data_IF_666302056116
#
_entry.id   IF_666302056116
#
_cell.length_a   1.000
_cell.length_b   1.000
_cell.length_c   1.000
_cell.angle_alpha   90.00
_cell.angle_beta   90.00
_cell.angle_gamma   90.00
#
_symmetry.space_group_name_H-M   'P 1'
#
loop_
_entity.id
_entity.type
_entity.pdbx_description
1 polymer ?
#
# COMPACT_ATOMS: atom_id res chain seq x y z
N UNK A 1 -19.37 -3.53 -15.51
CA UNK A 1 -18.24 -2.60 -15.12
C UNK A 1 -18.56 -1.68 -14.06
N UNK A 2 -19.62 -0.87 -14.17
CA UNK A 2 -19.84 -0.14 -13.25
C UNK A 2 -20.50 -0.20 -12.31
N UNK A 3 -21.82 -1.59 -12.11
CA UNK A 3 -21.89 -2.10 -10.83
C UNK A 3 -20.80 -2.61 -9.87
N UNK A 4 -19.53 -3.32 -10.39
CA UNK A 4 -18.43 -3.73 -9.63
C UNK A 4 -17.84 -2.69 -9.01
N UNK A 5 -17.50 -0.81 -9.78
CA UNK A 5 -17.07 -0.26 -8.97
C UNK A 5 -17.54 0.73 -8.55
N UNK A 6 -19.08 0.97 -8.85
CA UNK A 6 -20.03 1.43 -7.26
C UNK A 6 -20.05 0.69 -6.15
N UNK A 7 -20.42 -0.61 -6.27
CA UNK A 7 -19.68 -1.98 -5.30
C UNK A 7 -18.99 -1.70 -4.18
N UNK A 8 -17.56 -1.52 -4.94
CA UNK A 8 -16.18 -1.57 -4.44
C UNK A 8 -16.01 -0.28 -3.72
N UNK A 9 -16.11 0.89 -4.09
CA UNK A 9 -16.87 2.52 -3.37
C UNK A 9 -17.68 2.34 -2.18
N UNK A 10 -18.63 1.35 -2.29
CA UNK A 10 -19.59 1.51 -1.07
C UNK A 10 -18.75 0.53 -0.26
N UNK A 11 -18.42 -0.33 -0.67
CA UNK A 11 -17.48 -1.32 0.26
C UNK A 11 -16.09 -0.34 1.19
N UNK A 12 -15.23 -0.70 0.74
CA UNK A 12 -14.22 0.72 0.75
C UNK A 12 -14.84 1.75 1.86
N UNK A 13 -15.66 2.75 1.45
CA UNK A 13 -16.85 3.61 2.70
C UNK A 13 -17.33 3.12 3.43
N UNK A 14 -18.06 1.81 3.73
CA UNK A 14 -18.36 0.92 4.96
C UNK A 14 -17.10 0.25 5.54
N UNK A 15 -15.92 0.23 5.27
CA UNK A 15 -14.96 -0.60 5.61
C UNK A 15 -14.22 0.73 6.50
N UNK A 16 -14.03 1.99 5.84
CA UNK A 16 -13.38 3.33 6.13
C UNK A 16 -14.49 3.58 7.56
N UNK A 17 -15.96 3.52 7.66
CA UNK A 17 -16.78 4.49 8.37
C UNK A 17 -16.99 3.56 9.50
N UNK A 18 -16.90 1.90 9.53
CA UNK A 18 -16.43 1.48 10.48
C UNK A 18 -15.39 1.01 11.15
N UNK A 19 -14.42 1.25 10.58
CA UNK A 19 -12.95 0.79 11.44
C UNK A 19 -11.83 1.97 12.02
N UNK A 20 -12.28 3.09 11.24
CA UNK A 20 -11.54 4.38 12.21
C UNK A 20 -12.40 4.72 13.12
N UNK A 21 -12.84 4.77 14.12
CA UNK A 21 -13.00 5.80 15.22
C UNK A 21 -12.22 7.05 15.10
N UNK A 22 -12.95 8.01 14.91
CA UNK A 22 -11.67 9.35 14.95
C UNK A 22 -11.34 9.50 16.29
N UNK A 23 -10.09 9.72 16.43
CA UNK A 23 -9.32 10.14 18.14
C UNK A 23 -9.82 11.67 17.79
N UNK A 24 -10.06 12.80 18.44
CA UNK A 24 -10.42 12.63 19.96
C UNK A 24 -11.19 13.65 20.31
N UNK A 25 -12.17 13.61 21.08
CA UNK A 25 -12.74 14.36 22.07
C UNK A 25 -13.32 13.50 23.04
N UNK A 26 -13.36 14.39 24.75
CA UNK A 26 -13.11 13.42 25.57
C UNK A 26 -14.32 14.17 26.17
N UNK A 27 -15.47 13.10 26.42
CA UNK A 27 -16.09 12.70 27.86
C UNK A 27 -17.19 11.76 27.51
N UNK A 28 -17.51 10.74 28.43
CA UNK A 28 -18.64 10.30 29.00
C UNK A 28 -19.92 10.15 28.07
N UNK A 29 -20.14 8.77 27.16
CA UNK A 29 -21.36 7.69 27.87
C UNK A 29 -21.31 6.45 27.16
N UNK A 30 -21.37 5.56 27.39
CA UNK A 30 -21.00 4.18 27.37
C UNK A 30 -22.34 3.86 26.12
N UNK A 31 -22.40 3.77 24.79
CA UNK A 31 -23.25 3.37 23.68
C UNK A 31 -22.56 2.15 23.15
N UNK A 32 -22.83 0.57 23.73
CA UNK A 32 -22.92 -0.12 23.15
C UNK A 32 -23.24 -0.53 21.08
N UNK A 33 -22.45 0.14 20.41
CA UNK A 33 -22.25 0.19 19.30
C UNK A 33 -21.56 -1.24 18.63
N UNK A 34 -22.46 -2.17 17.75
CA UNK A 34 -22.12 -3.53 17.75
C UNK A 34 -20.79 -3.62 16.64
N UNK A 35 -19.76 -3.21 16.98
CA UNK A 35 -18.65 -3.54 16.30
C UNK A 35 -18.51 -5.00 15.40
N UNK A 36 -19.48 -4.66 13.94
CA UNK A 36 -19.59 -6.15 13.01
C UNK A 36 -17.97 -6.48 12.84
N UNK A 37 -17.85 -7.52 13.27
CA UNK A 37 -16.09 -7.99 12.29
C UNK A 37 -16.21 -7.98 11.11
N UNK A 38 -14.71 -7.54 10.86
CA UNK A 38 -14.51 -7.25 9.26
C UNK A 38 -14.97 -8.48 8.27
N UNK A 39 -15.03 -10.07 8.96
CA UNK A 39 -15.22 -10.93 8.17
C UNK A 39 -16.77 -11.10 7.75
N UNK A 40 -18.23 -10.24 8.78
CA UNK A 40 -18.69 -10.09 8.02
C UNK A 40 -18.81 -9.73 7.05
N UNK A 41 -18.38 -8.42 6.90
CA UNK A 41 -18.53 -7.64 6.08
C UNK A 41 -18.01 -8.17 4.57
N UNK A 42 -17.03 -9.24 4.58
CA UNK A 42 -16.54 -8.80 3.77
C UNK A 42 -17.46 -10.62 3.33
N UNK A 43 -17.73 -11.07 4.28
CA UNK A 43 -18.65 -12.11 3.67
C UNK A 43 -19.86 -11.75 3.14
N UNK A 44 -20.49 -10.95 3.89
CA UNK A 44 -21.84 -10.61 2.82
C UNK A 44 -21.30 -9.47 1.49
N UNK A 45 -20.53 -8.89 1.28
CA UNK A 45 -19.75 -8.61 0.11
C UNK A 45 -19.53 -9.72 -1.37
N UNK A 46 -18.64 -10.76 -0.58
CA UNK A 46 -18.85 -11.95 -1.66
C UNK A 46 -20.00 -12.86 -2.13
N UNK A 47 -20.91 -12.43 -0.81
CA UNK A 47 -22.03 -13.69 -1.53
C UNK A 47 -22.80 -12.38 -2.25
N UNK A 48 -22.82 -11.25 -2.01
CA UNK A 48 -23.32 -10.25 -3.03
C UNK A 48 -22.98 -10.79 -4.39
N UNK A 49 -21.33 -10.83 -4.46
CA UNK A 49 -21.17 -10.81 -6.17
C UNK A 49 -21.13 -11.94 -6.47
N UNK A 50 -21.50 -13.04 -5.32
CA UNK A 50 -21.67 -14.64 -6.61
C UNK A 50 -23.07 -14.31 -6.34
N UNK A 51 -24.30 -13.78 -6.24
CA UNK A 51 -25.41 -13.57 -6.78
C UNK A 51 -25.43 -12.72 -8.00
N UNK A 52 -24.89 -11.64 -8.19
CA UNK A 52 -24.93 -10.98 -9.29
C UNK A 52 -23.70 -11.97 -10.32
N UNK A 53 -23.01 -12.60 -10.12
CA UNK A 53 -22.32 -13.22 -10.93
C UNK A 53 -23.68 -14.55 -11.67
N UNK A 54 -24.25 -14.98 -10.72
CA UNK A 54 -25.38 -16.27 -11.18
C UNK A 54 -26.40 -15.50 -11.98
N UNK A 55 -26.71 -13.77 -11.74
CA UNK A 55 -28.19 -13.23 -12.80
C UNK A 55 -26.78 -13.02 -14.35
N UNK A 56 -26.01 -12.59 -14.15
CA UNK A 56 -25.17 -12.35 -15.57
C UNK A 56 -25.33 -13.69 -15.86
N UNK A 57 -24.72 -14.70 -15.65
CA UNK A 57 -24.79 -16.34 -16.41
C UNK A 57 -26.28 -16.41 -16.86
N UNK A 58 -27.27 -15.99 -15.92
CA UNK A 58 -28.32 -16.61 -16.24
C UNK A 58 -28.88 -15.66 -17.89
N UNK A 59 -28.43 -14.16 -17.70
CA UNK A 59 -28.46 -13.31 -18.48
C UNK A 59 -27.91 -13.95 -20.01
N UNK A 60 -27.09 -14.37 -20.11
CA UNK A 60 -26.12 -14.98 -21.20
C UNK A 60 -26.70 -15.97 -21.57
N UNK A 61 -27.48 -17.07 -20.93
CA UNK A 61 -27.46 -18.19 -21.52
C UNK A 61 -28.97 -17.62 -22.15
N UNK A 62 -29.85 -17.04 -21.62
CA UNK A 62 -31.04 -16.49 -22.18
C UNK A 62 -31.37 -15.70 -23.39
N UNK A 63 -30.29 -15.03 -23.50
CA UNK A 63 -29.52 -14.55 -24.76
C UNK A 63 -29.29 -15.48 -26.06
N UNK A 64 -28.65 -16.89 -25.65
CA UNK A 64 -27.95 -17.86 -26.41
C UNK A 64 -29.48 -18.68 -26.76
N UNK A 65 -30.54 -18.75 -25.80
CA UNK A 65 -31.83 -19.28 -25.76
C UNK A 65 -32.48 -18.25 -27.39
N UNK A 66 -32.55 -17.34 -27.29
CA UNK A 66 -33.14 -16.26 -28.08
C UNK A 66 -32.56 -16.38 -29.60
N UNK A 67 -30.89 -16.65 -29.50
CA UNK A 67 -30.76 -16.92 -31.02
C UNK A 67 -31.54 -18.53 -31.59
N UNK A 68 -31.48 -19.61 -31.10
CA UNK A 68 -32.53 -20.72 -31.89
C UNK A 68 -33.71 -21.33 -32.31
N UNK A 69 -34.95 -19.71 -32.00
CA UNK A 69 -36.12 -19.86 -32.91
C UNK A 69 -36.40 -19.33 -34.04
N UNK A 70 -34.92 -18.60 -34.08
CA UNK A 70 -35.44 -17.82 -35.59
C UNK A 70 -35.27 -18.35 -36.47
N UNK A 71 -34.15 -19.32 -36.69
CA UNK A 71 -33.79 -19.80 -38.03
C UNK A 71 -34.43 -20.70 -38.57
N UNK A 72 -36.02 -20.86 -38.43
CA UNK A 72 -36.63 -21.64 -39.04
C UNK A 72 -37.86 -20.76 -39.74
N UNK A 73 -37.51 -20.13 -40.82
CA UNK A 73 -39.04 -19.69 -42.57
C UNK A 73 -37.92 -19.46 -42.85
N UNK A 74 -37.36 -20.27 -44.17
CA UNK A 74 -37.09 -19.92 -45.33
C UNK A 74 -38.07 -19.99 -45.97
N UNK A 75 -38.74 -19.40 -46.43
CA UNK A 75 -39.77 -19.26 -47.38
C UNK A 75 -39.62 -18.67 -48.73
N UNK A 76 -39.39 -19.32 -49.79
CA UNK A 76 -39.01 -19.02 -51.35
C UNK A 76 -40.47 -18.16 -51.45
N UNK A 77 -39.91 -16.76 -52.03
CA UNK A 77 -40.57 -15.93 -52.87
C UNK A 77 -40.23 -15.51 -54.17
N UNK A 78 -40.72 -15.50 -55.26
CA UNK A 78 -39.78 -15.48 -56.77
C UNK A 78 -39.79 -14.05 -56.66
N UNK A 79 -38.41 -13.78 -57.19
CA UNK A 79 -38.49 -12.77 -58.61
C UNK A 79 -38.63 -12.73 -59.58
N UNK A 80 -40.16 -11.79 -59.31
CA UNK A 80 -40.84 -11.51 -60.73
C UNK A 80 -41.02 -10.08 -60.60
N UNK A 81 -39.99 -9.78 -61.75
CA UNK A 81 -40.42 -8.54 -62.72
C UNK A 81 -41.78 -7.45 -62.54
N UNK A 82 -41.44 -6.45 -61.43
CA UNK A 82 -42.37 -4.98 -61.70
C UNK A 82 -41.36 -3.80 -61.77
N UNK A 83 -41.52 -3.29 -62.84
CA UNK A 83 -41.55 -1.89 -63.21
C UNK A 83 -42.45 -0.80 -62.04
N UNK A 84 -41.81 -0.28 -61.14
CA UNK A 84 -42.14 0.58 -59.81
C UNK A 84 -41.99 2.18 -60.80
N UNK A 85 -42.68 2.77 -61.51
CA UNK A 85 -42.58 4.00 -62.15
C UNK A 85 -43.58 4.65 -60.59
N UNK A 86 -42.87 5.34 -59.50
CA UNK A 86 -43.61 5.88 -58.77
C UNK A 86 -44.32 7.44 -59.34
N UNK A 87 -45.57 7.44 -59.45
CA UNK A 87 -46.14 8.89 -59.90
C UNK A 87 -46.21 9.82 -58.54
N UNK A 88 -46.64 11.01 -58.53
CA UNK A 88 -46.22 12.05 -57.76
C UNK A 88 -47.29 11.88 -56.26
N UNK A 89 -48.27 11.13 -57.18
CA UNK A 89 -49.39 10.80 -55.62
C UNK A 89 -49.12 9.96 -54.48
N UNK A 90 -48.02 8.52 -54.66
CA UNK A 90 -48.16 7.76 -54.04
C UNK A 90 -46.87 7.75 -52.62
N UNK A 91 -46.90 9.63 -52.38
CA UNK A 91 -45.66 9.93 -52.02
C UNK A 91 -45.76 10.79 -50.53
N UNK A 92 -47.12 10.58 -50.47
CA UNK A 92 -47.33 11.20 -49.13
C UNK A 92 -47.78 10.44 -47.79
N UNK A 93 -47.33 9.02 -47.87
CA UNK A 93 -46.90 8.19 -46.55
C UNK A 93 -45.43 7.87 -46.37
N UNK A 94 -45.61 7.90 -45.43
CA UNK A 94 -44.18 7.20 -44.62
C UNK A 94 -44.23 5.94 -44.97
N UNK A 95 -42.86 5.56 -45.91
CA UNK A 95 -42.15 4.09 -45.63
C UNK A 95 -42.15 3.38 -44.36
N UNK A 96 -42.65 2.21 -43.99
CA UNK A 96 -42.73 1.34 -42.60
C UNK A 96 -40.95 1.24 -42.48
N UNK A 97 -40.32 0.98 -43.43
CA UNK A 97 -38.57 0.77 -43.05
C UNK A 97 -38.39 2.19 -42.74
N UNK A 98 -38.40 3.36 -42.86
CA UNK A 98 -37.88 4.65 -42.65
C UNK A 98 -38.61 4.77 -41.67
N UNK A 99 -39.54 4.22 -40.99
CA UNK A 99 -40.19 4.61 -39.45
C UNK A 99 -39.45 3.80 -38.76
N UNK A 100 -39.26 2.40 -38.86
CA UNK A 100 -38.64 1.51 -38.37
C UNK A 100 -36.99 1.77 -38.21
N UNK A 101 -36.46 2.52 -38.54
CA UNK A 101 -34.85 3.04 -39.15
C UNK A 101 -35.10 4.35 -37.93
N UNK A 102 -35.78 5.23 -38.24
CA UNK A 102 -35.49 6.67 -37.48
C UNK A 102 -36.05 5.73 -35.77
N UNK A 103 -36.78 4.78 -35.63
CA UNK A 103 -37.19 4.27 -34.38
C UNK A 103 -35.47 3.57 -34.22
N UNK A 104 -34.76 2.60 -34.53
CA UNK A 104 -33.76 2.28 -34.37
C UNK A 104 -32.49 3.64 -34.14
N UNK A 105 -32.61 4.84 -34.96
CA UNK A 105 -31.48 5.45 -35.01
C UNK A 105 -31.91 6.45 -33.37
N UNK A 106 -33.12 6.48 -32.80
CA UNK A 106 -32.98 7.48 -31.62
C UNK A 106 -32.75 6.50 -30.38
N UNK A 107 -32.80 5.01 -30.59
CA UNK A 107 -32.55 4.01 -29.38
C UNK A 107 -31.45 4.23 -29.52
N UNK A 108 -30.61 4.23 -30.50
CA UNK A 108 -29.08 4.18 -30.44
C UNK A 108 -28.61 5.60 -29.81
N UNK A 109 -29.77 7.18 -29.91
CA UNK A 109 -28.76 8.47 -29.84
C UNK A 109 -28.93 8.17 -28.15
N UNK A 110 -30.07 7.40 -27.82
CA UNK A 110 -30.15 7.64 -26.47
C UNK A 110 -28.75 6.93 -25.59
N UNK A 111 -28.36 5.91 -26.28
CA UNK A 111 -27.41 4.87 -25.77
C UNK A 111 -25.91 5.92 -25.57
N UNK A 112 -25.84 6.41 -26.92
CA UNK A 112 -25.06 6.99 -27.00
C UNK A 112 -24.88 8.17 -26.09
N UNK A 113 -25.94 9.24 -25.53
CA UNK A 113 -26.28 10.33 -24.72
C UNK A 113 -26.43 9.90 -23.51
N UNK A 114 -26.25 8.09 -23.09
CA UNK A 114 -26.02 7.86 -21.91
C UNK A 114 -24.61 7.08 -21.26
N UNK A 115 -24.02 6.62 -22.53
CA UNK A 115 -22.90 6.64 -22.00
C UNK A 115 -21.74 8.54 -21.91
N UNK A 116 -22.41 9.24 -22.89
CA UNK A 116 -21.57 10.44 -22.20
C UNK A 116 -21.71 10.46 -20.49
N UNK A 117 -23.67 10.66 -20.36
CA UNK A 117 -23.08 11.08 -19.46
C UNK A 117 -22.76 9.93 -17.88
N UNK A 118 -22.43 8.76 -18.14
CA UNK A 118 -22.29 8.39 -17.38
C UNK A 118 -20.86 8.18 -17.53
N UNK A 119 -19.86 8.38 -18.38
CA UNK A 119 -17.97 9.30 -18.13
C UNK A 119 -18.47 10.82 -17.78
N UNK A 120 -19.44 11.65 -17.55
CA UNK A 120 -19.44 13.32 -16.90
C UNK A 120 -18.74 13.80 -18.37
N UNK A 121 -19.20 13.36 -19.57
CA UNK A 121 -18.66 14.21 -20.42
C UNK A 121 -19.87 14.41 -21.30
N UNK A 122 -20.18 15.90 -22.10
CA UNK A 122 -20.74 16.18 -22.80
C UNK A 122 -21.60 15.53 -23.87
N UNK A 123 -23.00 15.53 -23.98
CA UNK A 123 -23.60 15.38 -25.31
C UNK A 123 -24.05 16.14 -26.30
N UNK A 124 -23.44 16.25 -27.52
CA UNK A 124 -24.04 17.18 -28.38
C UNK A 124 -25.03 16.90 -29.14
N UNK A 125 -25.26 15.44 -28.93
CA UNK A 125 -26.80 14.94 -29.47
C UNK A 125 -28.09 14.99 -28.28
N UNK A 126 -27.40 15.15 -26.99
CA UNK A 126 -28.64 15.39 -25.79
C UNK A 126 -28.80 16.73 -26.03
N UNK A 127 -27.84 18.03 -26.36
CA UNK A 127 -28.60 19.21 -26.36
C UNK A 127 -29.12 19.90 -27.42
N UNK A 128 -29.01 18.73 -28.96
CA UNK A 128 -29.58 18.95 -29.68
C UNK A 128 -31.57 18.30 -29.54
N UNK A 129 -31.60 17.41 -28.75
CA UNK A 129 -32.57 16.79 -28.75
C UNK A 129 -33.81 17.47 -27.63
N UNK A 130 -32.88 18.03 -27.05
CA UNK A 130 -33.51 18.84 -25.76
C UNK A 130 -34.25 20.02 -26.48
N UNK A 131 -33.85 21.03 -27.29
CA UNK A 131 -34.23 21.63 -28.66
C UNK A 131 -35.09 22.10 -29.80
N UNK A 132 -35.36 20.41 -29.64
CA UNK A 132 -35.87 19.49 -30.94
C UNK A 132 -37.66 19.18 -30.08
N UNK A 133 -37.16 19.10 -28.64
CA UNK A 133 -38.35 18.36 -27.92
C UNK A 133 -40.14 18.15 -28.18
N UNK A 134 -40.36 19.63 -28.97
CA UNK A 134 -41.68 20.46 -29.43
C UNK A 134 -42.29 19.63 -30.78
N UNK A 135 -41.32 18.86 -31.65
CA UNK A 135 -41.65 18.12 -32.95
C UNK A 135 -41.80 16.85 -32.29
N UNK A 136 -42.94 16.00 -31.89
CA UNK A 136 -42.97 14.74 -31.94
C UNK A 136 -43.58 14.04 -32.61
N UNK A 137 -44.26 14.48 -33.67
CA UNK A 137 -45.42 13.25 -34.57
C UNK A 137 -45.01 13.26 -36.57
N UNK A 138 -43.74 14.17 -36.57
CA UNK A 138 -43.51 13.70 -37.87
C UNK A 138 -42.03 13.33 -38.22
N UNK A 139 -42.16 12.65 -39.41
CA UNK A 139 -41.12 12.27 -39.82
C UNK A 139 -39.68 13.36 -39.96
N UNK A 140 -38.52 12.42 -39.20
CA UNK A 140 -37.23 13.31 -39.23
C UNK A 140 -36.55 13.85 -40.33
N UNK A 141 -36.56 15.28 -40.36
CA UNK A 141 -36.55 15.95 -41.84
C UNK A 141 -34.89 15.40 -42.08
N UNK A 142 -34.29 15.53 -43.50
CA UNK A 142 -32.90 14.75 -44.03
C UNK A 142 -32.53 15.90 -43.48
N UNK A 143 -32.31 17.28 -43.20
CA UNK A 143 -31.46 18.34 -42.58
C UNK A 143 -31.13 17.86 -40.95
N UNK A 144 -32.40 17.49 -40.08
CA UNK A 144 -32.55 16.67 -38.83
C UNK A 144 -31.39 15.34 -38.84
N UNK A 145 -31.70 14.83 -40.01
CA UNK A 145 -30.96 13.49 -40.04
C UNK A 145 -28.82 14.16 -39.89
N UNK A 146 -28.85 14.92 -41.24
CA UNK A 146 -27.26 15.40 -41.16
C UNK A 146 -27.14 16.12 -39.51
N UNK A 147 -27.79 17.00 -39.08
CA UNK A 147 -27.09 17.54 -37.95
C UNK A 147 -27.21 16.50 -36.73
N UNK A 148 -28.02 15.21 -36.60
CA UNK A 148 -27.43 13.94 -35.34
C UNK A 148 -26.63 13.29 -35.98
N UNK A 149 -26.63 13.11 -37.83
CA UNK A 149 -25.02 12.15 -37.42
C UNK A 149 -23.95 13.35 -37.15
N UNK A 150 -23.65 14.61 -37.41
CA UNK A 150 -22.50 15.21 -37.23
C UNK A 150 -22.88 15.43 -35.13
N UNK A 151 -23.71 15.48 -34.96
CA UNK A 151 -23.72 15.67 -33.36
C UNK A 151 -22.98 14.17 -32.84
N UNK A 152 -23.39 13.25 -33.08
CA UNK A 152 -23.17 11.93 -32.77
C UNK A 152 -21.42 11.66 -33.06
N UNK A 153 -21.19 12.16 -34.30
CA UNK A 153 -19.49 12.00 -34.58
C UNK A 153 -18.90 12.57 -33.90
N UNK A 154 -19.33 13.85 -33.68
CA UNK A 154 -19.18 14.71 -31.70
C UNK A 154 -18.58 14.03 -30.67
N UNK A 155 -19.72 13.57 -30.41
CA UNK A 155 -20.01 12.43 -29.25
C UNK A 155 -18.97 11.14 -28.80
N UNK A 156 -18.53 10.74 -30.67
CA UNK A 156 -18.10 9.41 -30.48
C UNK A 156 -16.41 9.82 -30.52
N UNK A 157 -16.49 10.89 -30.91
CA UNK A 157 -14.87 11.38 -30.73
C UNK A 157 -14.27 11.83 -29.72
N UNK A 158 -15.32 12.53 -28.83
CA UNK A 158 -15.20 12.48 -27.21
C UNK A 158 -14.94 11.57 -26.23
N UNK A 159 -15.71 10.18 -26.93
CA UNK A 159 -15.60 8.81 -26.62
C UNK A 159 -14.16 8.49 -26.45
N UNK A 160 -14.08 8.35 -27.67
CA UNK A 160 -12.78 7.78 -27.97
C UNK A 160 -11.70 8.35 -27.56
N UNK A 161 -11.99 9.70 -27.65
CA UNK A 161 -10.14 10.43 -26.13
C UNK A 161 -10.22 10.06 -25.07
N UNK A 162 -11.63 10.03 -24.51
CA UNK A 162 -11.60 9.70 -23.39
C UNK A 162 -10.98 8.40 -22.80
N UNK A 163 -11.15 6.99 -23.87
CA UNK A 163 -10.99 5.66 -23.61
C UNK A 163 -9.28 5.98 -23.90
N UNK A 164 -8.79 6.97 -24.64
CA UNK A 164 -7.28 6.71 -25.05
C UNK A 164 -6.77 7.72 -23.74
N UNK A 165 -7.14 8.40 -23.40
CA UNK A 165 -6.84 8.79 -21.70
C UNK A 165 -6.94 7.78 -20.94
N UNK A 166 -7.73 7.22 -20.65
CA UNK A 166 -7.74 6.01 -19.48
C UNK A 166 -6.98 5.25 -19.90
N UNK A 167 -7.08 4.71 -21.03
CA UNK A 167 -5.95 3.19 -21.70
C UNK A 167 -4.43 4.13 -21.12
N UNK A 168 -4.09 5.01 -21.82
CA UNK A 168 -2.94 6.10 -20.90
C UNK A 168 -2.79 6.01 -19.73
N UNK A 169 -3.68 6.82 -19.36
CA UNK A 169 -3.04 6.50 -17.32
C UNK A 169 -3.39 5.25 -16.83
N UNK A 170 -4.29 3.97 -17.52
CA UNK A 170 -4.38 2.64 -16.69
C UNK A 170 -2.52 1.94 -17.15
N UNK A 171 -2.34 2.46 -18.17
CA UNK A 171 -0.68 2.18 -18.87
C UNK A 171 0.50 2.59 -17.72
N UNK A 172 0.18 4.26 -17.60
CA UNK A 172 0.85 4.68 -16.60
C UNK A 172 0.91 4.29 -15.36
N UNK A 173 -0.02 3.80 -14.50
CA UNK A 173 -0.06 3.56 -13.48
C UNK A 173 0.06 2.26 -13.20
N UNK A 174 -0.01 1.17 -14.13
CA UNK A 174 0.64 -0.21 -14.02
C UNK A 174 2.20 0.01 -13.91
N UNK A 175 2.35 0.66 -14.57
CA UNK A 175 4.43 0.99 -14.56
C UNK A 175 4.75 1.62 -13.46
N UNK A 176 3.69 2.58 -12.94
CA UNK A 176 4.49 3.05 -11.56
C UNK A 176 3.91 2.01 -10.25
N UNK A 177 2.95 1.39 -10.08
CA UNK A 177 3.04 0.35 -9.46
C UNK A 177 3.96 -1.15 -9.77
N UNK A 178 4.75 -1.21 -10.95
CA UNK A 178 5.73 -2.35 -11.08
C UNK A 178 7.08 -1.78 -10.07
N UNK A 179 7.07 -0.62 -10.73
CA UNK A 179 8.78 0.08 -10.25
C UNK A 179 8.36 -0.09 -8.91
N UNK A 180 7.14 0.65 -8.07
CA UNK A 180 6.98 0.60 -6.53
C UNK A 180 7.44 -0.97 -5.87
N UNK A 181 6.32 -1.78 -6.55
CA UNK A 181 6.49 -3.23 -5.99
C UNK A 181 8.24 -3.66 -5.98
N UNK A 182 8.82 -3.20 -7.13
CA UNK A 182 10.33 -3.55 -7.10
C UNK A 182 11.42 -2.81 -6.51
N UNK A 183 10.97 -1.63 -5.94
CA UNK A 183 11.99 -0.99 -4.96
C UNK A 183 11.30 -1.66 -3.71
N UNK A 184 10.24 -1.56 -3.10
CA UNK A 184 9.92 -2.69 -2.26
C UNK A 184 10.58 -3.33 -1.87
N UNK A 185 10.68 -4.57 -3.05
CA UNK A 185 11.11 -5.67 -3.17
C UNK A 185 12.63 -5.40 -2.83
N UNK A 186 13.26 -4.65 -2.86
CA UNK A 186 15.16 -3.81 -2.84
C UNK A 186 15.28 -3.43 -1.94
N UNK A 187 14.53 -2.74 -1.15
CA UNK A 187 14.52 -2.30 0.53
C UNK A 187 14.16 -3.37 1.59
N UNK A 188 13.07 -4.08 1.40
CA UNK A 188 13.16 -5.83 1.82
C UNK A 188 14.86 -6.17 1.96
N UNK A 189 15.46 -6.44 0.73
CA UNK A 189 16.00 -7.46 1.12
C UNK A 189 17.70 -6.22 1.55
N UNK A 190 17.31 -5.14 1.51
CA UNK A 190 18.56 -4.14 2.13
C UNK A 190 18.55 -4.25 3.77
N UNK A 191 16.89 -3.92 4.00
CA UNK A 191 16.26 -4.11 5.91
C UNK A 191 16.86 -5.91 5.65
N UNK A 192 17.01 -6.79 5.16
CA UNK A 192 17.14 -7.75 5.79
C UNK A 192 18.71 -8.25 5.54
N UNK A 193 19.47 -7.61 5.09
CA UNK A 193 20.51 -7.42 4.97
C UNK A 193 21.77 -6.92 6.53
N UNK A 194 21.03 -5.41 6.51
CA UNK A 194 21.10 -4.43 7.84
C UNK A 194 21.04 -5.30 8.74
N UNK A 195 19.56 -5.97 9.16
CA UNK A 195 19.52 -6.75 10.17
C UNK A 195 20.32 -7.98 10.60
N UNK A 196 20.75 -8.53 9.33
CA UNK A 196 21.89 -9.46 9.68
C UNK A 196 23.31 -8.80 10.48
N UNK A 197 23.56 -7.86 9.11
CA UNK A 197 24.85 -7.57 10.16
C UNK A 197 25.00 -6.88 11.52
N UNK A 198 23.35 -5.88 11.80
CA UNK A 198 23.55 -5.59 13.01
C UNK A 198 23.54 -6.69 14.22
N UNK A 199 22.89 -8.15 13.90
CA UNK A 199 22.70 -9.03 14.35
C UNK A 199 24.38 -9.92 14.90
N UNK A 200 25.28 -9.44 13.82
CA UNK A 200 26.46 -10.41 13.86
C UNK A 200 27.52 -9.49 14.65
N UNK A 201 27.31 -7.91 15.01
CA UNK A 201 28.17 -7.22 15.26
C UNK A 201 27.65 -6.93 16.62
N UNK A 202 26.56 -7.11 16.85
CA UNK A 202 26.34 -7.31 18.51
C UNK A 202 26.65 -8.41 19.19
N UNK A 203 26.88 -9.85 18.51
CA UNK A 203 27.47 -10.83 18.96
C UNK A 203 28.63 -10.82 19.10
N UNK A 204 29.56 -10.60 18.23
CA UNK A 204 30.95 -9.84 18.16
C UNK A 204 31.48 -9.28 19.12
N UNK A 205 30.49 -8.01 19.32
CA UNK A 205 30.53 -7.18 20.93
C UNK A 205 30.06 -7.71 21.91
N UNK A 206 29.49 -8.55 22.08
CA UNK A 206 29.11 -9.72 23.44
C UNK A 206 30.41 -10.19 23.84
N UNK A 207 30.79 -11.14 22.51
CA UNK A 207 32.35 -11.79 22.77
C UNK A 207 33.50 -10.99 22.82
N UNK A 208 33.58 -9.69 22.61
CA UNK A 208 35.05 -8.76 23.17
C UNK A 208 34.85 -8.50 24.72
N UNK A 209 33.29 -8.30 24.74
CA UNK A 209 33.17 -7.68 26.20
C UNK A 209 33.32 -8.25 27.46
N UNK A 210 33.05 -9.85 26.77
CA UNK A 210 33.54 -10.67 27.93
C UNK A 210 34.63 -11.30 28.22
N UNK A 211 35.48 -11.45 26.79
CA UNK A 211 36.56 -11.08 26.56
C UNK A 211 37.88 -10.07 27.15
N UNK A 212 37.18 -8.78 27.61
CA UNK A 212 37.69 -7.88 28.14
C UNK A 212 37.52 -8.23 29.68
N UNK A 213 36.38 -8.61 30.16
CA UNK A 213 35.97 -8.48 31.19
C UNK A 213 36.88 -9.90 32.39
N UNK A 214 36.83 -10.43 31.52
CA UNK A 214 37.86 -12.00 31.82
C UNK A 214 39.26 -11.36 32.19
N UNK A 215 39.58 -10.94 31.37
CA UNK A 215 41.22 -10.15 31.41
C UNK A 215 41.37 -9.10 32.27
N UNK A 216 40.36 -8.34 32.48
CA UNK A 216 40.60 -7.49 33.79
C UNK A 216 40.71 -8.07 35.13
N UNK A 217 39.73 -9.05 35.45
CA UNK A 217 39.73 -9.85 36.43
C UNK A 217 41.15 -10.39 36.73
N UNK A 218 41.68 -11.19 35.70
CA UNK A 218 42.93 -11.88 35.90
C UNK A 218 44.28 -10.64 36.35
N UNK A 219 44.14 -9.97 35.35
CA UNK A 219 45.11 -8.78 35.78
C UNK A 219 44.91 -8.02 37.24
N UNK A 220 43.51 -8.03 37.78
CA UNK A 220 43.11 -7.38 38.80
C UNK A 220 43.97 -8.73 40.14
N UNK A 221 43.20 -9.48 40.01
CA UNK A 221 43.80 -10.63 40.94
C UNK A 221 45.25 -11.07 40.80
N UNK A 222 46.32 -11.00 39.76
CA UNK A 222 47.42 -11.02 39.51
C UNK A 222 48.06 -9.64 40.40
N UNK A 223 47.38 -8.60 39.75
CA UNK A 223 47.73 -7.47 40.69
C UNK A 223 47.31 -7.65 42.28
N UNK A 224 46.54 -7.65 42.81
CA UNK A 224 46.15 -7.86 44.37
C UNK A 224 46.97 -8.65 45.32
N UNK A 225 47.30 -9.90 44.24
CA UNK A 225 48.34 -11.01 44.62
C UNK A 225 49.65 -10.36 44.70
N UNK A 226 50.25 -9.59 44.07
CA UNK A 226 51.67 -8.77 43.73
C UNK A 226 51.53 -8.04 44.71
N UNK A 227 50.87 -7.14 45.19
CA UNK A 227 50.52 -5.75 46.22
C UNK A 227 50.35 -6.97 47.68
N UNK A 228 49.85 -7.91 47.31
CA UNK A 228 50.28 -9.03 49.49
C UNK A 228 51.47 -9.18 49.30
N UNK A 229 51.85 -10.06 48.84
CA UNK A 229 53.65 -10.63 47.88
C UNK A 229 54.68 -8.94 48.83
N UNK A 230 54.72 -8.01 47.98
CA UNK A 230 55.04 -6.74 48.70
C UNK A 230 54.84 -6.13 49.79
N UNK A 231 53.71 -6.25 50.11
CA UNK A 231 53.17 -5.39 51.63
C UNK A 231 53.76 -7.02 52.74
N UNK A 232 53.85 -8.21 52.54
CA UNK A 232 54.75 -9.09 52.81
C UNK A 232 56.05 -8.65 53.42
N UNK A 233 56.76 -8.37 52.19
CA UNK A 233 58.52 -7.68 52.18
C UNK A 233 58.26 -6.90 53.05
N UNK A 234 57.41 -5.60 52.80
CA UNK A 234 57.89 -4.74 53.29
C UNK A 234 57.67 -4.40 55.14
N UNK A 235 56.91 -5.55 55.48
CA UNK A 235 56.52 -5.88 57.04
C UNK A 235 57.95 -6.56 57.26
N UNK A 236 57.96 -7.56 56.61
CA UNK A 236 59.57 -8.40 56.80
C UNK A 236 60.57 -7.45 56.95
N UNK A 237 61.49 -6.83 55.88
CA UNK A 237 62.32 -5.54 55.99
C UNK A 237 62.50 -4.10 56.94
N UNK A 238 60.77 -4.02 57.10
CA UNK A 238 60.68 -3.18 58.59
C UNK A 238 60.64 -3.69 59.66
N UNK A 239 60.39 -5.40 60.04
CA UNK A 239 61.11 -5.86 60.93
C UNK A 239 62.60 -5.92 61.08
N UNK A 240 62.95 -6.33 60.37
CA UNK A 240 64.36 -6.18 59.79
C UNK A 240 65.18 -5.19 60.36
N UNK A 241 64.81 -4.22 59.75
CA UNK A 241 65.44 -2.50 60.11
C UNK A 241 65.36 -2.15 61.48
N UNK A 242 64.16 -2.58 61.99
CA UNK A 242 63.86 -2.35 63.65
C UNK A 242 65.43 -2.89 64.23
N UNK A 243 65.47 -4.55 64.59
CA UNK A 243 66.25 -5.14 65.09
C UNK A 243 67.52 -4.54 64.54
N UNK A 244 67.82 -4.42 63.81
CA UNK A 244 69.08 -3.37 63.17
C UNK A 244 69.46 -2.33 63.89
N UNK A 245 68.39 -1.67 63.83
CA UNK A 245 68.11 -0.18 64.56
C UNK A 245 68.84 -0.39 66.18
N UNK A 246 68.10 -1.38 66.73
CA UNK A 246 68.13 -2.08 68.53
C UNK A 246 69.27 -1.70 68.71
N UNK A 247 70.11 -2.84 67.52
CA UNK A 247 71.83 -3.25 67.49
C UNK A 247 72.86 -2.66 67.46
N UNK A 248 72.52 -1.86 66.65
CA UNK A 248 73.31 -0.27 66.66
C UNK A 248 73.08 0.35 67.91
N UNK A 249 72.22 0.67 68.76
CA UNK A 249 71.46 1.38 70.01
C UNK A 249 72.48 0.90 70.84
N UNK A 250 72.27 -0.39 70.99
CA UNK A 250 72.98 -1.21 71.94
C UNK A 250 74.32 -0.81 72.10
N UNK A 251 75.31 -1.43 70.60
CA UNK A 251 76.60 -1.08 70.63
C UNK A 251 77.41 0.18 70.52
N UNK A 252 76.35 1.34 70.10
CA UNK A 252 76.66 2.66 69.89
C UNK A 252 77.11 3.11 72.00
N UNK A 253 75.47 2.40 72.69
CA UNK A 253 75.77 2.30 74.16
C UNK A 253 76.88 1.63 74.73
N UNK A 254 77.38 1.02 74.34
CA UNK A 254 78.51 -0.13 74.81
C UNK A 254 79.95 1.24 74.49
N UNK A 255 79.72 1.22 73.20
CA UNK A 255 81.04 1.83 72.73
C UNK A 255 81.66 3.28 73.39
N UNK A 256 80.29 4.08 73.81
CA UNK A 256 80.24 5.09 74.66
C UNK A 256 80.80 5.19 76.41
N UNK A 257 79.97 4.02 76.43
CA UNK A 257 80.50 3.20 78.03
C UNK A 257 82.13 3.07 77.85
N UNK A 258 82.47 2.23 77.26
CA UNK A 258 83.54 1.96 77.40
C UNK A 258 84.68 3.43 76.88
N UNK A 259 84.16 3.72 76.20
CA UNK A 259 85.02 5.43 75.74
C UNK A 259 84.98 5.97 77.29
N UNK A 260 84.24 6.51 77.74
CA UNK A 260 83.95 6.96 79.14
C UNK A 260 84.96 5.91 80.49
N UNK A 261 84.91 5.01 80.36
CA UNK A 261 85.91 3.69 81.34
C UNK A 261 87.67 4.19 80.75
N UNK A 262 87.80 4.23 79.38
CA UNK A 262 89.26 4.54 79.24
C UNK A 262 89.72 5.71 79.36
N UNK A 263 88.59 7.02 79.19
CA UNK A 263 88.71 8.24 79.61
C UNK A 263 89.06 8.63 80.99
N UNK A 264 88.61 7.95 81.79
CA UNK A 264 88.95 7.60 83.33
C UNK A 264 90.40 7.13 83.41
N UNK A 265 90.52 5.82 82.91
CA UNK A 265 92.04 5.50 82.96
C UNK A 265 92.88 6.11 82.76
N UNK A 266 92.52 7.42 81.62
CA UNK A 266 94.05 7.76 80.85
C UNK A 266 94.29 9.08 82.07
N UNK A 267 93.42 9.64 82.56
CA UNK A 267 93.62 10.76 83.75
C UNK A 267 94.26 9.73 85.33
N UNK A 268 94.72 8.22 85.09
CA UNK A 268 94.66 7.95 86.24
C UNK A 268 96.92 7.36 85.94
N UNK A 269 97.23 7.47 84.88
CA UNK A 269 98.62 8.09 84.39
C UNK A 269 98.76 9.80 84.42
#
# INVERSE_FOLDING_TARGET
LLLVVHGSWHFLHELQTKLLPNTIDSSSTVNQQTSLSVGLVVKKYWNKLLNLFTILQQHETNRKRSHHTTSSIRSKSNLNTEKYCQTIETSLGSCSLCIQFQQYLHNYSESIINLCHLYNLPSSLAHYRCSTSSISECLISLNDINHWFDSQSKDFDRLSKHLEYLNNTLNKTKNDLDLSENHCKQLNETNNYLQQIIHDEKESKKKLEELHTNKLIEIKKDNDQCQLNLNEQIKLLTTQKINIEQQLKQITEESTSKGEQIKKLGKLV
#
